data_IF_262774314618
#
_entry.id   IF_262774314618
#
_cell.length_a   1.000
_cell.length_b   1.000
_cell.length_c   1.000
_cell.angle_alpha   90.00
_cell.angle_beta   90.00
_cell.angle_gamma   90.00
#
_symmetry.space_group_name_H-M   'P 1'
#
loop_
_entity.id
_entity.type
_entity.pdbx_description
1 polymer ?
#
# COMPACT_ATOMS: atom_id res chain seq x y z
N UNK A 1 -4.33 8.78 29.48
CA UNK A 1 -4.29 7.23 29.28
C UNK A 1 -4.37 6.85 27.78
N UNK A 2 -4.17 7.60 27.18
CA UNK A 2 -4.61 7.87 25.64
C UNK A 2 -3.63 7.44 24.38
N UNK A 3 -2.16 8.24 25.31
CA UNK A 3 -1.15 8.69 24.77
C UNK A 3 0.16 7.13 23.66
N UNK A 4 -0.43 6.44 24.52
CA UNK A 4 0.06 5.06 24.01
C UNK A 4 -0.29 4.55 23.03
N UNK A 5 -1.29 4.83 22.24
CA UNK A 5 -1.68 4.37 20.87
C UNK A 5 -1.51 4.68 19.72
N UNK A 6 -0.52 5.49 19.96
CA UNK A 6 0.42 6.31 18.54
C UNK A 6 0.61 5.14 17.43
N UNK A 7 -0.48 5.68 15.93
CA UNK A 7 -0.36 5.23 14.87
C UNK A 7 1.49 4.65 15.02
N UNK A 8 1.15 3.17 14.66
CA UNK A 8 2.52 2.49 14.99
C UNK A 8 2.69 2.28 13.01
N UNK A 9 2.48 3.11 12.49
CA UNK A 9 2.52 3.38 10.67
C UNK A 9 4.08 4.44 10.83
N UNK A 10 4.01 5.19 11.88
CA UNK A 10 5.03 6.22 12.18
C UNK A 10 6.08 5.84 13.37
N UNK A 11 6.11 4.82 13.42
CA UNK A 11 7.14 4.44 14.37
C UNK A 11 7.30 5.35 15.41
N UNK A 12 8.51 5.04 16.41
CA UNK A 12 8.91 6.25 17.30
C UNK A 12 9.63 7.45 15.84
N UNK A 13 8.70 8.08 14.85
CA UNK A 13 8.78 9.48 14.76
C UNK A 13 9.64 10.45 15.57
N UNK A 14 10.04 11.05 15.92
CA UNK A 14 9.94 11.99 17.21
C UNK A 14 9.49 13.04 16.17
N UNK A 15 8.47 13.86 17.62
CA UNK A 15 7.52 14.67 17.25
C UNK A 15 8.00 15.84 16.35
N UNK A 16 8.92 15.96 16.80
CA UNK A 16 9.63 16.96 15.20
C UNK A 16 9.41 16.95 14.09
N UNK A 17 9.12 16.22 13.49
CA UNK A 17 8.92 15.72 12.16
C UNK A 17 7.26 15.40 11.83
N UNK A 18 6.58 15.49 12.88
CA UNK A 18 4.75 15.63 12.48
C UNK A 18 4.81 17.30 13.03
N UNK A 19 5.45 17.96 13.19
CA UNK A 19 5.13 19.40 13.48
C UNK A 19 5.95 20.31 12.15
N UNK A 20 6.72 19.42 11.36
CA UNK A 20 7.38 19.87 10.07
C UNK A 20 6.03 20.15 8.99
N UNK A 21 5.36 18.38 8.66
CA UNK A 21 4.06 18.21 8.04
C UNK A 21 2.70 19.08 8.70
N UNK A 22 2.59 19.61 9.44
CA UNK A 22 1.69 20.33 9.94
C UNK A 22 1.63 21.54 9.83
N UNK A 23 3.22 22.60 9.90
CA UNK A 23 3.63 23.68 9.58
C UNK A 23 3.19 23.85 7.82
N UNK A 24 3.52 22.51 6.85
CA UNK A 24 3.40 22.74 5.71
C UNK A 24 1.81 22.52 5.44
N UNK A 25 1.13 21.66 6.02
CA UNK A 25 -0.63 21.48 5.73
C UNK A 25 -1.08 22.92 6.34
N UNK A 26 -0.73 23.65 7.53
CA UNK A 26 -1.62 25.08 7.95
C UNK A 26 -1.35 26.19 6.96
N UNK A 27 0.20 26.23 6.48
CA UNK A 27 0.22 27.25 5.39
C UNK A 27 -0.28 26.79 4.10
N UNK A 28 -0.80 25.53 3.88
CA UNK A 28 -1.71 25.54 2.70
C UNK A 28 -3.23 25.78 3.32
N UNK A 29 -3.92 25.52 4.28
CA UNK A 29 -5.13 25.66 5.42
C UNK A 29 -5.17 27.29 5.32
N UNK A 30 -4.48 28.21 5.43
CA UNK A 30 -4.72 29.83 5.74
C UNK A 30 -6.04 30.48 5.34
N UNK A 31 -5.89 29.60 3.70
CA UNK A 31 -7.43 30.03 3.30
C UNK A 31 -8.74 29.44 3.67
N UNK A 32 -9.22 28.17 4.29
CA UNK A 32 -9.84 27.87 4.34
C UNK A 32 -10.33 27.59 5.47
N UNK A 33 -10.23 28.41 6.97
CA UNK A 33 -11.61 28.65 8.06
C UNK A 33 -12.67 28.55 7.88
N UNK A 34 -13.07 28.51 6.73
CA UNK A 34 -14.90 28.37 6.59
C UNK A 34 -14.97 26.47 7.33
N UNK A 35 -14.58 25.83 7.29
CA UNK A 35 -14.40 24.17 7.14
C UNK A 35 -15.42 23.94 8.50
N UNK A 36 -15.09 24.64 9.79
CA UNK A 36 -15.51 24.35 10.55
C UNK A 36 -16.88 24.28 11.15
N UNK A 37 -17.96 24.73 10.60
CA UNK A 37 -19.24 25.58 10.19
C UNK A 37 -20.36 24.90 9.91
N UNK A 38 -19.90 24.08 8.81
CA UNK A 38 -20.75 23.37 7.99
C UNK A 38 -20.53 21.45 7.98
N UNK A 39 -19.39 21.13 8.76
CA UNK A 39 -19.31 19.43 9.22
C UNK A 39 -20.83 19.34 9.53
N UNK A 40 -21.66 17.98 9.25
CA UNK A 40 -22.66 17.46 9.50
C UNK A 40 -22.19 16.13 10.76
N UNK A 41 -22.58 16.40 12.09
CA UNK A 41 -22.07 15.48 13.04
C UNK A 41 -23.51 14.91 13.68
N UNK A 42 -24.42 14.73 13.18
CA UNK A 42 -25.65 14.01 13.40
C UNK A 42 -26.38 12.66 13.03
N UNK A 43 -26.49 11.56 13.67
CA UNK A 43 -26.72 10.84 12.83
C UNK A 43 -26.13 9.51 12.59
N UNK A 44 -24.66 9.74 13.13
CA UNK A 44 -23.59 9.09 13.00
C UNK A 44 -23.25 7.98 14.02
N UNK A 45 -22.83 6.56 14.26
CA UNK A 45 -22.17 6.11 15.49
C UNK A 45 -20.81 6.16 15.80
N UNK A 46 -20.56 7.27 16.97
CA UNK A 46 -18.99 7.32 17.01
C UNK A 46 -18.48 6.83 17.61
N UNK A 47 -19.25 5.69 18.76
CA UNK A 47 -18.52 4.94 19.59
C UNK A 47 -17.84 3.87 18.94
N UNK A 48 -18.27 3.51 17.75
CA UNK A 48 -17.31 2.55 16.78
C UNK A 48 -16.07 3.58 16.38
N UNK A 49 -15.51 4.74 16.61
CA UNK A 49 -14.60 5.87 15.92
C UNK A 49 -14.08 6.06 16.76
N UNK A 50 -14.01 6.26 18.26
CA UNK A 50 -13.48 6.79 19.20
C UNK A 50 -12.46 5.73 19.89
N UNK A 51 -11.54 6.02 19.91
CA UNK A 51 -10.33 5.01 20.04
C UNK A 51 -10.12 3.75 19.49
N UNK A 52 -10.41 3.90 17.98
CA UNK A 52 -9.73 3.12 17.38
C UNK A 52 -9.71 3.63 15.84
N UNK A 53 -10.50 4.44 15.29
CA UNK A 53 -10.03 4.65 13.96
C UNK A 53 -9.88 6.57 13.85
N UNK A 54 -10.49 7.37 15.19
CA UNK A 54 -9.80 8.32 14.76
C UNK A 54 -9.88 9.25 16.34
N UNK A 55 -9.25 10.44 16.55
CA UNK A 55 -8.99 11.22 17.70
C UNK A 55 -9.53 12.29 17.32
N UNK A 56 -9.97 13.16 18.71
CA UNK A 56 -10.27 14.37 18.59
C UNK A 56 -11.60 15.01 16.97
N UNK A 57 -12.62 13.61 17.31
CA UNK A 57 -13.62 13.89 16.32
C UNK A 57 -14.58 15.32 16.13
N UNK A 58 -14.46 15.83 15.44
CA UNK A 58 -15.31 17.39 15.55
C UNK A 58 -16.67 16.75 14.54
N UNK A 59 -16.95 15.91 14.16
CA UNK A 59 -18.05 15.10 12.66
C UNK A 59 -17.63 14.62 11.97
N UNK A 60 -18.42 14.18 10.34
CA UNK A 60 -17.99 13.51 9.69
C UNK A 60 -17.67 13.53 8.32
N UNK A 61 -17.06 13.52 7.15
CA UNK A 61 -17.21 14.00 6.06
C UNK A 61 -17.69 13.31 4.88
N UNK A 62 -18.94 13.43 4.60
CA UNK A 62 -19.80 12.85 3.36
C UNK A 62 -19.26 13.04 1.86
N UNK A 63 -18.97 11.32 1.60
CA UNK A 63 -18.18 11.29 0.16
C UNK A 63 -19.82 10.81 -0.79
N UNK A 64 -19.36 11.22 -1.99
CA UNK A 64 -20.55 10.51 -2.66
C UNK A 64 -19.96 9.11 -2.93
N UNK A 65 -20.55 7.87 -2.83
CA UNK A 65 -20.74 6.96 -3.24
C UNK A 65 -20.83 6.33 -4.71
N UNK A 66 -20.88 6.32 -5.79
CA UNK A 66 -21.37 5.37 -6.65
C UNK A 66 -20.99 4.07 -7.00
N UNK A 67 -21.80 3.25 -8.16
CA UNK A 67 -21.79 1.68 -8.28
C UNK A 67 -20.82 1.83 -9.66
N UNK A 68 -19.89 1.02 -9.63
CA UNK A 68 -19.25 0.22 -11.43
C UNK A 68 -19.91 -0.66 -11.47
N UNK A 69 -20.36 -1.28 -12.94
CA UNK A 69 -20.67 -2.72 -12.86
C UNK A 69 -21.58 -3.39 -13.62
N UNK A 70 -22.36 -4.45 -13.85
CA UNK A 70 -20.92 -5.45 -13.26
C UNK A 70 -19.93 -5.61 -13.81
N UNK A 71 -18.51 -5.85 -13.42
CA UNK A 71 -17.08 -6.17 -13.82
C UNK A 71 -17.04 -7.85 -13.99
N UNK A 72 -17.27 -8.68 -15.17
CA UNK A 72 -16.94 -9.88 -15.02
C UNK A 72 -15.69 -10.53 -14.75
N UNK A 73 -15.12 -10.74 -14.03
CA UNK A 73 -13.77 -11.13 -13.14
C UNK A 73 -13.69 -12.91 -12.59
N UNK A 74 -13.07 -13.49 -13.31
CA UNK A 74 -13.04 -14.81 -12.80
C UNK A 74 -14.15 -15.98 -12.48
N UNK A 75 -15.06 -16.00 -13.73
CA UNK A 75 -16.39 -16.22 -14.28
C UNK A 75 -17.51 -15.82 -12.94
N UNK A 76 -17.20 -14.72 -11.94
CA UNK A 76 -17.91 -13.74 -11.39
C UNK A 76 -18.22 -12.52 -11.28
N UNK A 77 -19.17 -12.13 -10.66
CA UNK A 77 -19.91 -10.64 -11.31
C UNK A 77 -19.82 -9.67 -10.09
N UNK A 78 -18.98 -8.49 -10.06
CA UNK A 78 -19.11 -7.89 -8.58
C UNK A 78 -19.65 -6.40 -9.59
N UNK A 79 -20.45 -5.70 -8.84
CA UNK A 79 -20.71 -4.41 -8.34
C UNK A 79 -19.81 -3.54 -7.57
N UNK A 80 -18.83 -2.94 -7.74
CA UNK A 80 -17.58 -2.22 -7.32
C UNK A 80 -18.02 -0.63 -6.79
N UNK A 81 -18.49 -0.94 -5.43
CA UNK A 81 -18.43 0.87 -4.90
C UNK A 81 -17.18 1.46 -5.28
N UNK A 82 -17.45 2.77 -5.51
CA UNK A 82 -16.72 3.81 -5.84
C UNK A 82 -16.85 5.42 -5.06
N UNK A 83 -16.02 5.96 -3.56
CA UNK A 83 -16.51 6.94 -2.93
C UNK A 83 -15.56 7.70 -3.93
N UNK A 84 -16.02 9.17 -4.64
CA UNK A 84 -15.46 10.08 -5.37
C UNK A 84 -16.08 11.24 -5.50
N UNK A 85 -15.29 12.32 -5.54
CA UNK A 85 -15.85 13.67 -5.84
C UNK A 85 -15.63 14.23 -7.37
N UNK A 86 -14.87 13.05 -8.22
CA UNK A 86 -14.41 13.36 -9.15
C UNK A 86 -15.56 13.01 -10.01
N UNK A 87 -16.17 13.97 -11.36
CA UNK A 87 -17.07 13.60 -12.25
C UNK A 87 -16.45 12.76 -13.25
N UNK A 88 -17.41 12.60 -13.61
CA UNK A 88 -17.14 11.28 -14.83
C UNK A 88 -16.33 9.62 -14.40
N UNK A 89 -15.72 9.88 -13.47
CA UNK A 89 -14.66 8.50 -12.97
C UNK A 89 -15.38 7.62 -13.02
N UNK A 90 -16.72 7.08 -12.27
CA UNK A 90 -17.61 6.14 -12.19
C UNK A 90 -17.88 5.86 -13.71
N UNK A 91 -18.23 6.49 -14.18
CA UNK A 91 -19.04 6.57 -15.54
C UNK A 91 -18.37 6.03 -16.41
N UNK A 92 -16.96 6.18 -16.29
CA UNK A 92 -16.06 5.97 -17.35
C UNK A 92 -15.18 4.39 -16.80
N UNK A 93 -15.02 4.28 -15.47
CA UNK A 93 -15.12 2.83 -14.83
C UNK A 93 -16.31 1.81 -15.15
N UNK A 94 -17.76 2.55 -15.26
CA UNK A 94 -18.55 1.87 -15.68
C UNK A 94 -18.37 0.82 -17.16
N UNK A 95 -17.93 2.13 -17.92
CA UNK A 95 -18.04 2.02 -19.36
C UNK A 95 -17.29 1.06 -19.71
N UNK A 96 -15.65 0.79 -19.15
CA UNK A 96 -14.45 -0.40 -18.82
C UNK A 96 -15.61 -1.50 -18.54
N UNK A 97 -16.18 -1.62 -17.74
CA UNK A 97 -16.94 -2.68 -17.07
C UNK A 97 -17.71 -3.62 -18.01
N UNK A 98 -18.70 -2.75 -18.47
CA UNK A 98 -19.47 -2.94 -20.00
C UNK A 98 -18.70 -3.46 -21.15
N UNK A 99 -17.03 -3.10 -21.25
CA UNK A 99 -16.55 -3.78 -22.41
C UNK A 99 -15.98 -4.49 -22.17
N UNK A 100 -15.28 -4.94 -20.98
CA UNK A 100 -14.88 -6.19 -20.37
C UNK A 100 -16.02 -7.46 -20.55
N UNK A 101 -17.53 -7.13 -19.84
CA UNK A 101 -18.56 -8.09 -19.84
C UNK A 101 -18.83 -8.08 -21.46
N UNK A 102 -19.03 -7.60 -22.11
CA UNK A 102 -19.39 -7.48 -23.69
C UNK A 102 -18.39 -8.82 -24.29
N UNK A 103 -17.32 -9.11 -23.63
CA UNK A 103 -15.65 -9.61 -24.36
C UNK A 103 -15.76 -10.87 -23.35
N UNK A 104 -16.60 -11.30 -22.73
CA UNK A 104 -16.40 -12.79 -22.15
C UNK A 104 -15.66 -12.24 -20.76
N UNK A 105 -15.74 -11.11 -19.92
CA UNK A 105 -14.51 -11.09 -18.80
C UNK A 105 -13.48 -10.85 -19.03
N UNK A 106 -12.78 -10.49 -17.49
CA UNK A 106 -11.20 -10.79 -17.13
C UNK A 106 -10.50 -11.68 -16.46
N UNK A 107 -9.49 -11.99 -16.33
CA UNK A 107 -8.78 -13.21 -15.41
C UNK A 107 -7.67 -12.21 -14.43
N UNK A 108 -7.80 -13.10 -13.72
CA UNK A 108 -6.70 -12.21 -12.27
C UNK A 108 -6.22 -14.01 -11.85
N UNK A 109 -4.97 -13.17 -11.46
CA UNK A 109 -4.07 -14.30 -10.56
C UNK A 109 -3.41 -13.31 -9.59
N UNK A 110 -3.48 -13.34 -8.09
CA UNK A 110 -2.40 -13.21 -7.04
C UNK A 110 -0.91 -13.82 -7.06
N UNK A 111 0.04 -13.13 -7.09
CA UNK A 111 0.96 -14.08 -7.52
C UNK A 111 2.05 -13.48 -6.09
N UNK A 112 1.42 -12.46 -5.51
CA UNK A 112 2.65 -12.64 -3.59
C UNK A 112 1.45 -12.31 -3.18
N UNK A 113 1.60 -12.37 -1.83
CA UNK A 113 0.71 -11.72 -0.65
C UNK A 113 1.72 -11.57 0.79
N UNK A 114 1.95 -10.66 1.00
CA UNK A 114 2.81 -10.73 2.34
C UNK A 114 3.41 -8.38 2.46
N UNK A 115 2.53 -8.81 4.07
CA UNK A 115 2.66 -7.58 4.21
C UNK A 115 4.15 -7.24 4.68
N UNK A 116 4.96 -6.50 5.03
CA UNK A 116 6.01 -5.76 4.91
C UNK A 116 6.14 -4.88 6.29
N UNK A 117 7.55 -4.99 7.02
CA UNK A 117 7.91 -4.10 8.19
C UNK A 117 9.50 -4.24 8.03
N UNK A 118 10.46 -3.14 7.95
CA UNK A 118 11.58 -3.18 7.99
C UNK A 118 12.20 -2.41 8.83
N UNK A 119 12.93 -2.65 10.19
CA UNK A 119 13.44 -1.84 11.04
C UNK A 119 14.76 -1.34 10.27
N UNK A 120 15.71 -0.50 10.87
CA UNK A 120 16.57 -0.33 10.93
C UNK A 120 17.68 -0.44 11.90
N UNK A 121 18.49 -1.18 12.45
CA UNK A 121 19.34 -1.18 13.34
C UNK A 121 20.95 -0.89 13.02
N UNK A 122 21.70 -0.64 13.98
CA UNK A 122 22.74 -0.20 13.80
C UNK A 122 23.98 -0.90 14.76
N UNK A 123 25.09 -1.18 14.31
CA UNK A 123 25.71 -2.19 14.84
C UNK A 123 27.38 -1.10 15.19
N UNK A 124 28.11 -1.34 16.16
CA UNK A 124 29.14 -0.64 16.49
C UNK A 124 30.33 -0.40 15.27
N UNK A 125 30.36 -0.99 14.25
CA UNK A 125 30.74 -0.91 12.77
C UNK A 125 30.74 -2.17 12.09
N UNK A 126 31.50 -1.61 10.82
CA UNK A 126 30.61 -1.94 9.31
C UNK A 126 30.79 -4.08 9.63
N UNK A 127 31.50 -4.37 10.29
CA UNK A 127 32.02 -5.76 10.57
C UNK A 127 30.88 -6.67 11.26
N UNK A 128 30.79 -5.73 12.44
CA UNK A 128 29.30 -5.96 13.20
C UNK A 128 28.06 -5.99 12.15
N UNK A 129 27.68 -5.40 11.47
CA UNK A 129 26.84 -4.97 10.26
C UNK A 129 27.03 -5.93 9.63
N UNK A 130 28.05 -6.59 8.67
CA UNK A 130 28.19 -7.74 7.76
C UNK A 130 28.06 -9.29 8.79
N UNK A 131 28.59 -9.25 10.08
CA UNK A 131 28.34 -10.39 10.70
C UNK A 131 26.55 -10.54 10.97
N UNK A 132 25.70 -9.22 11.36
CA UNK A 132 24.15 -9.48 11.82
C UNK A 132 23.89 -10.12 10.06
N UNK A 133 24.06 -9.69 9.30
CA UNK A 133 23.67 -9.68 7.52
C UNK A 133 23.83 -11.26 7.41
N UNK A 134 25.11 -11.89 7.67
CA UNK A 134 25.20 -13.05 7.23
C UNK A 134 24.69 -14.38 7.92
N UNK A 135 24.42 -13.62 9.61
CA UNK A 135 23.81 -14.69 10.38
C UNK A 135 22.48 -14.71 10.17
N UNK A 136 21.69 -13.40 9.87
CA UNK A 136 20.52 -13.41 9.24
C UNK A 136 19.94 -14.64 7.89
N UNK A 137 21.11 -14.36 7.03
CA UNK A 137 20.84 -15.09 5.84
C UNK A 137 21.29 -16.42 5.66
N UNK A 138 22.47 -16.98 6.88
CA UNK A 138 22.61 -18.37 7.14
C UNK A 138 21.62 -19.30 6.95
N UNK A 139 21.75 -20.34 6.00
CA UNK A 139 20.85 -21.12 5.49
C UNK A 139 19.71 -21.90 6.82
N UNK A 140 20.44 -22.37 7.79
CA UNK A 140 19.79 -23.18 8.98
C UNK A 140 19.27 -22.56 10.47
N UNK A 141 19.95 -21.39 10.84
CA UNK A 141 19.53 -20.98 12.24
C UNK A 141 18.96 -19.79 12.31
N UNK A 142 19.48 -18.47 11.63
CA UNK A 142 19.46 -17.06 11.79
C UNK A 142 17.22 -16.93 11.73
N UNK A 143 17.54 -16.90 10.10
CA UNK A 143 16.03 -16.95 9.88
C UNK A 143 15.21 -18.01 10.23
N UNK A 144 15.57 -19.07 10.33
CA UNK A 144 14.42 -20.03 11.02
C UNK A 144 14.20 -19.56 12.80
N UNK A 145 14.69 -19.50 13.21
CA UNK A 145 14.60 -18.72 14.56
C UNK A 145 13.91 -16.95 14.77
N UNK A 146 14.25 -16.37 13.52
CA UNK A 146 13.62 -15.05 13.65
C UNK A 146 12.11 -15.65 12.73
N UNK A 147 11.84 -16.53 12.53
CA UNK A 147 10.78 -16.91 12.03
C UNK A 147 9.90 -17.45 13.21
N UNK A 148 10.23 -18.24 13.57
CA UNK A 148 9.46 -18.85 14.88
C UNK A 148 9.51 -17.99 15.89
N UNK A 149 10.15 -16.88 16.27
CA UNK A 149 9.97 -16.12 17.10
C UNK A 149 9.16 -15.37 16.52
N UNK A 150 8.79 -14.57 14.99
CA UNK A 150 7.87 -13.59 14.81
C UNK A 150 6.66 -14.61 14.59
N UNK A 151 6.75 -15.88 14.38
CA UNK A 151 5.16 -16.64 14.15
C UNK A 151 4.82 -16.92 15.04
N UNK A 152 5.25 -16.81 16.30
CA UNK A 152 4.45 -16.67 18.13
C UNK A 152 3.86 -15.99 18.36
N UNK A 153 3.88 -14.66 17.63
CA UNK A 153 3.20 -13.30 18.04
C UNK A 153 1.54 -13.30 17.61
N UNK A 154 1.30 -14.38 16.48
CA UNK A 154 0.12 -14.45 16.08
C UNK A 154 -0.21 -15.51 15.20
N UNK A 155 -1.46 -16.37 15.31
CA UNK A 155 -1.85 -17.78 14.64
C UNK A 155 -1.76 -17.30 13.02
N UNK A 156 -1.67 -16.60 12.55
CA UNK A 156 -1.98 -15.58 11.24
C UNK A 156 -0.73 -15.17 10.25
N UNK A 157 0.30 -15.00 11.20
CA UNK A 157 1.69 -14.27 10.88
C UNK A 157 2.69 -15.67 10.56
N UNK A 158 3.06 -15.79 9.20
CA UNK A 158 3.96 -16.52 8.74
C UNK A 158 5.07 -15.79 7.98
N UNK A 159 6.11 -16.00 8.46
CA UNK A 159 7.36 -15.63 7.87
C UNK A 159 7.55 -15.84 6.72
N UNK A 160 7.73 -15.33 5.53
CA UNK A 160 7.87 -15.69 4.39
C UNK A 160 9.06 -15.45 3.69
N UNK A 161 10.05 -14.17 3.86
CA UNK A 161 11.66 -13.72 4.07
C UNK A 161 11.94 -12.93 4.73
N UNK A 162 12.94 -12.75 4.81
CA UNK A 162 14.05 -11.38 5.59
C UNK A 162 14.73 -11.14 4.59
N UNK A 163 14.76 -9.68 3.90
CA UNK A 163 15.40 -9.03 3.16
C UNK A 163 16.91 -8.21 3.93
N UNK A 164 18.19 -8.66 3.70
CA UNK A 164 18.50 -7.34 4.54
C UNK A 164 19.81 -6.60 3.85
N UNK A 165 19.47 -5.51 4.34
CA UNK A 165 20.56 -4.50 3.23
C UNK A 165 21.28 -3.83 4.09
N UNK A 166 22.51 -3.33 3.71
CA UNK A 166 23.71 -2.96 4.59
C UNK A 166 24.17 -1.59 4.36
N UNK A 167 24.04 -0.59 4.79
CA UNK A 167 24.21 0.88 4.50
C UNK A 167 25.81 1.69 5.84
N UNK A 168 27.06 1.25 5.41
CA UNK A 168 27.92 1.49 6.82
C UNK A 168 27.90 0.94 7.53
N UNK A 169 27.25 1.29 8.70
CA UNK A 169 27.13 0.50 10.16
C UNK A 169 25.73 0.06 10.23
N UNK A 170 24.67 0.45 9.62
CA UNK A 170 23.60 0.48 9.28
C UNK A 170 23.05 -0.73 8.88
N UNK A 171 22.22 -1.18 9.64
CA UNK A 171 21.14 -2.62 8.75
C UNK A 171 20.10 -2.65 9.00
N UNK A 172 18.96 -2.65 7.41
CA UNK A 172 17.91 -2.62 6.94
C UNK A 172 17.61 -3.83 7.28
N UNK A 173 16.40 -4.49 7.90
CA UNK A 173 16.28 -6.06 7.89
C UNK A 173 14.83 -5.96 7.10
N UNK A 174 14.47 -6.39 6.27
CA UNK A 174 12.57 -6.18 5.62
C UNK A 174 11.98 -7.65 5.66
N UNK A 175 10.98 -7.66 7.23
CA UNK A 175 10.56 -8.76 7.11
C UNK A 175 9.39 -8.85 6.58
N UNK A 176 9.10 -9.92 5.64
CA UNK A 176 7.97 -10.02 4.75
C UNK A 176 6.66 -10.88 5.35
N UNK A 177 5.96 -10.93 5.67
CA UNK A 177 5.04 -12.25 5.99
C UNK A 177 3.00 -12.50 6.34
N UNK A 178 2.94 -13.25 5.82
CA UNK A 178 1.26 -13.61 5.51
C UNK A 178 0.82 -13.05 6.72
N UNK A 179 -0.78 -12.42 6.42
CA UNK A 179 -1.47 -11.88 7.72
C UNK A 179 -3.07 -12.01 7.68
N UNK A 180 -3.42 -13.58 7.10
CA UNK A 180 -4.65 -13.64 6.56
C UNK A 180 -4.96 -12.67 5.92
N UNK A 181 -6.68 -12.33 6.17
CA UNK A 181 -6.96 -11.25 5.44
C UNK A 181 -7.41 -9.88 5.81
N UNK A 182 -6.27 -9.76 7.17
CA UNK A 182 -5.43 -8.37 7.87
C UNK A 182 -5.13 -7.79 6.74
N UNK A 183 -4.77 -6.46 6.28
CA UNK A 183 -3.72 -5.68 5.49
C UNK A 183 -2.51 -6.01 6.28
N UNK A 184 -2.91 -5.97 8.07
CA UNK A 184 -1.71 -6.71 8.48
C UNK A 184 -0.52 -6.41 9.11
N UNK A 185 -0.73 -4.79 8.87
CA UNK A 185 0.46 -3.80 9.89
C UNK A 185 0.95 -3.92 10.82
N UNK A 186 -0.21 -4.20 11.85
CA UNK A 186 -0.25 -4.23 13.65
C UNK A 186 0.61 -5.33 14.05
N UNK A 187 0.32 -6.44 12.92
CA UNK A 187 0.55 -7.82 13.34
C UNK A 187 2.02 -8.16 12.70
N UNK A 188 2.47 -7.52 11.34
CA UNK A 188 4.05 -7.40 11.01
C UNK A 188 4.52 -6.76 12.47
N UNK A 189 4.57 -5.73 12.34
CA UNK A 189 5.28 -5.20 13.41
C UNK A 189 5.44 -5.70 14.98
N UNK A 190 4.62 -5.95 15.77
CA UNK A 190 4.23 -7.30 16.53
C UNK A 190 5.41 -8.27 16.30
N UNK A 191 5.43 -9.44 15.32
CA UNK A 191 6.55 -9.89 14.91
C UNK A 191 7.76 -9.53 14.60
N UNK A 192 8.40 -8.75 14.13
CA UNK A 192 8.98 -7.70 14.20
C UNK A 192 9.80 -7.02 15.36
N UNK A 193 9.16 -6.65 16.87
CA UNK A 193 10.00 -6.55 17.69
C UNK A 193 10.16 -7.76 18.56
N UNK A 194 9.54 -8.56 18.60
CA UNK A 194 9.85 -9.91 19.24
C UNK A 194 11.02 -10.28 18.91
N UNK A 195 11.11 -10.19 17.11
CA UNK A 195 12.53 -10.55 15.79
C UNK A 195 13.32 -9.60 17.05
N UNK A 196 13.60 -8.15 16.91
CA UNK A 196 14.42 -7.50 17.53
C UNK A 196 15.15 -7.87 18.50
N UNK A 197 14.00 -7.78 19.50
CA UNK A 197 14.26 -8.36 21.34
C UNK A 197 15.27 -9.40 21.25
N UNK A 198 15.24 -10.50 20.07
CA UNK A 198 16.22 -11.63 20.57
C UNK A 198 17.42 -10.96 20.12
N UNK A 199 17.42 -10.38 18.83
CA UNK A 199 18.11 -9.75 18.11
C UNK A 199 19.23 -9.29 18.92
N UNK A 200 18.99 -8.35 19.83
CA UNK A 200 19.85 -7.37 20.72
C UNK A 200 20.21 -8.51 21.71
N UNK A 201 19.25 -9.78 22.37
CA UNK A 201 20.23 -10.26 23.35
C UNK A 201 21.45 -11.11 22.68
N UNK A 202 20.91 -11.27 20.98
CA UNK A 202 21.93 -12.37 20.33
C UNK A 202 23.51 -11.56 20.01
N UNK A 203 22.95 -9.87 19.93
CA UNK A 203 23.92 -8.89 19.45
C UNK A 203 24.00 -7.82 20.66
N UNK A 204 24.61 -7.66 21.75
CA UNK A 204 24.56 -6.72 23.00
C UNK A 204 24.68 -5.16 22.73
N UNK A 205 25.65 -5.58 21.62
CA UNK A 205 25.76 -3.59 21.05
C UNK A 205 25.18 -3.04 20.37
N UNK A 206 23.82 -3.85 19.38
CA UNK A 206 23.33 -3.44 18.82
C UNK A 206 22.31 -2.50 19.22
N UNK A 207 22.13 -1.69 18.49
CA UNK A 207 21.15 -0.20 18.73
C UNK A 207 19.89 -0.27 17.69
N UNK A 208 18.62 -0.65 17.84
CA UNK A 208 17.26 -0.70 17.30
C UNK A 208 17.14 1.13 17.40
N UNK A 209 17.24 1.52 15.78
CA UNK A 209 17.52 3.20 15.68
C UNK A 209 15.46 3.01 15.48
N UNK A 210 14.97 2.52 14.62
CA UNK A 210 13.81 2.63 14.71
C UNK A 210 13.11 1.08 14.36
N UNK A 211 11.93 0.85 14.43
CA UNK A 211 11.18 -0.21 13.56
C UNK A 211 10.64 0.10 12.31
N UNK A 212 10.67 0.93 11.80
CA UNK A 212 10.36 0.87 10.76
C UNK A 212 11.37 2.24 10.12
N UNK A 213 12.15 1.82 9.52
CA UNK A 213 13.76 2.61 8.59
C UNK A 213 13.42 2.94 7.14
N UNK A 214 12.14 3.18 6.72
CA UNK A 214 11.33 3.41 5.38
C UNK A 214 12.17 2.25 4.34
N UNK A 215 12.22 1.13 4.71
CA UNK A 215 12.48 0.14 4.04
C UNK A 215 11.82 -1.01 3.69
N UNK A 216 10.31 -0.36 4.37
CA UNK A 216 9.11 -1.24 4.36
C UNK A 216 8.83 -1.50 2.59
N UNK A 217 8.40 -0.80 1.86
CA UNK A 217 7.98 0.88 2.59
C UNK A 217 6.55 0.96 2.58
N UNK A 218 6.45 1.92 3.25
CA UNK A 218 4.40 2.60 3.63
C UNK A 218 4.61 3.65 3.61
N UNK A 219 3.20 4.30 2.55
CA UNK A 219 3.00 5.29 2.39
C UNK A 219 3.74 6.12 1.78
N UNK A 220 4.94 5.27 1.21
CA UNK A 220 6.02 6.10 0.53
C UNK A 220 6.33 5.41 -0.78
N UNK A 221 6.40 6.58 -2.17
CA UNK A 221 6.65 6.07 -3.68
C UNK A 221 8.72 5.24 -3.29
N UNK A 222 8.28 4.13 -3.71
CA UNK A 222 9.58 3.20 -3.72
C UNK A 222 9.95 1.89 -4.82
N UNK A 223 11.39 2.02 -5.30
CA UNK A 223 11.69 0.80 -6.00
C UNK A 223 11.48 -0.19 -5.55
N UNK A 224 11.88 -0.30 -3.89
CA UNK A 224 11.71 -1.78 -2.93
C UNK A 224 10.11 -2.31 -3.57
N UNK A 225 9.03 -2.03 -3.36
CA UNK A 225 8.00 -2.26 -3.46
C UNK A 225 7.57 -2.67 -4.75
N UNK A 226 7.92 -1.53 -5.91
CA UNK A 226 7.49 -2.05 -7.17
C UNK A 226 8.41 -3.72 -7.35
N UNK A 227 9.24 -3.25 -7.40
CA UNK A 227 10.27 -4.88 -7.43
C UNK A 227 10.54 -6.05 -7.27
N UNK A 228 9.96 -5.61 -5.74
CA UNK A 228 10.11 -6.80 -4.43
C UNK A 228 8.43 -7.28 -3.82
N UNK A 229 7.53 -6.22 -4.58
CA UNK A 229 5.91 -5.70 -4.00
C UNK A 229 5.86 -5.68 -2.73
N UNK A 230 4.86 -5.21 -2.02
CA UNK A 230 4.24 -5.06 -0.82
C UNK A 230 2.71 -5.57 -0.91
N UNK A 231 2.20 -6.49 0.12
CA UNK A 231 0.88 -6.68 0.21
C UNK A 231 0.78 -7.57 -0.48
N UNK A 232 -0.46 -7.49 -1.84
CA UNK A 232 -1.39 -8.14 -2.71
C UNK A 232 -0.16 -7.73 -4.15
N UNK A 233 0.39 -8.87 -4.55
CA UNK A 233 0.95 -8.25 -6.21
C UNK A 233 -0.41 -9.20 -7.34
N UNK A 234 -0.51 -8.87 -8.07
CA UNK A 234 -1.94 -9.12 -8.73
C UNK A 234 -1.75 -8.74 -9.81
N UNK A 235 -2.07 -9.77 -11.02
CA UNK A 235 -2.30 -9.40 -12.53
C UNK A 235 -3.33 -9.76 -12.95
N UNK A 236 -3.94 -8.82 -14.19
CA UNK A 236 -5.48 -9.42 -14.72
C UNK A 236 -5.38 -9.09 -16.30
N UNK A 237 -5.89 -9.91 -17.41
CA UNK A 237 -5.93 -9.54 -18.60
C UNK A 237 -7.21 -9.74 -18.80
N UNK A 238 -7.31 -9.63 -19.54
CA UNK A 238 -8.86 -9.25 -21.21
C UNK A 238 -8.41 -9.49 -22.25
N UNK A 239 -9.82 -9.96 -23.23
CA UNK A 239 -9.15 -9.42 -24.77
C UNK A 239 -10.33 -8.77 -25.12
N UNK A 240 -10.87 -7.66 -25.49
CA UNK A 240 -11.91 -6.89 -26.31
C UNK A 240 -12.18 -6.93 -27.51
N UNK A 241 -12.76 -7.24 -28.29
CA UNK A 241 -13.46 -7.92 -29.41
C UNK A 241 -13.08 -6.00 -30.12
N UNK A 242 -13.04 -6.53 -31.02
CA UNK A 242 -12.97 -5.20 -32.10
C UNK A 242 -13.71 -4.59 -32.37
N UNK A 243 -15.23 -5.21 -32.41
CA UNK A 243 -16.31 -4.52 -32.36
C UNK A 243 -16.84 -3.85 -31.38
N UNK A 244 -16.82 -4.33 -30.00
CA UNK A 244 -16.83 -3.58 -28.69
C UNK A 244 -15.80 -2.49 -28.60
N UNK A 245 -14.46 -2.61 -28.85
CA UNK A 245 -13.81 -0.75 -28.85
C UNK A 245 -14.16 -0.06 -29.42
N UNK A 246 -14.59 -0.33 -31.16
CA UNK A 246 -15.32 0.53 -31.29
C UNK A 246 -17.08 1.28 -31.32
N UNK A 247 -17.91 0.20 -30.76
CA UNK A 247 -19.02 0.64 -30.55
C UNK A 247 -19.20 0.86 -28.91
N UNK A 248 -18.48 0.67 -28.02
CA UNK A 248 -18.44 0.63 -26.48
C UNK A 248 -17.04 1.93 -25.85
N UNK A 249 -15.89 1.85 -26.81
CA UNK A 249 -14.84 2.69 -26.07
C UNK A 249 -14.68 4.10 -27.51
N UNK A 250 -15.38 3.55 -28.71
CA UNK A 250 -15.35 4.93 -29.68
C UNK A 250 -13.90 5.17 -29.79
N UNK A 251 -13.15 3.56 -29.85
CA UNK A 251 -11.91 3.83 -31.25
C UNK A 251 -11.42 2.74 -31.63
N UNK A 252 -10.18 2.63 -31.68
CA UNK A 252 -9.53 1.21 -32.65
C UNK A 252 -8.35 0.13 -31.85
N UNK A 253 -8.20 -0.47 -31.70
CA UNK A 253 -7.43 -1.55 -31.00
C UNK A 253 -6.22 -0.82 -31.10
N UNK A 254 -6.36 -0.26 -32.68
CA UNK A 254 -4.64 0.24 -33.40
C UNK A 254 -4.32 1.29 -32.27
N UNK A 255 -5.35 2.42 -32.32
CA UNK A 255 -5.14 3.44 -31.49
C UNK A 255 -4.89 3.18 -30.01
N UNK A 256 -5.66 2.13 -29.56
CA UNK A 256 -5.12 2.17 -28.35
C UNK A 256 -3.79 1.69 -27.93
N UNK A 257 -2.94 0.80 -28.55
CA UNK A 257 -1.98 0.66 -28.34
C UNK A 257 -0.83 1.01 -28.32
N UNK A 258 -1.18 2.20 -29.60
CA UNK A 258 0.03 3.19 -29.87
C UNK A 258 -0.33 4.13 -28.72
N UNK A 259 -1.72 4.61 -28.09
CA UNK A 259 -1.57 5.48 -26.73
C UNK A 259 -0.79 4.63 -25.76
N UNK A 260 -1.11 3.89 -25.22
CA UNK A 260 -0.72 2.54 -24.34
C UNK A 260 1.47 2.75 -24.68
N UNK A 261 1.36 2.66 -25.89
CA UNK A 261 3.24 2.45 -25.41
C UNK A 261 3.85 4.19 -25.84
N UNK A 262 3.12 5.08 -26.05
CA UNK A 262 3.49 6.29 -26.38
C UNK A 262 3.09 6.96 -24.94
N UNK A 263 1.87 6.58 -24.46
CA UNK A 263 2.00 7.33 -22.74
C UNK A 263 2.38 6.57 -21.73
N UNK A 264 1.89 5.49 -21.69
CA UNK A 264 1.98 4.94 -20.55
C UNK A 264 3.18 4.03 -20.21
N UNK A 265 4.17 3.88 -21.38
CA UNK A 265 5.47 3.51 -21.73
C UNK A 265 6.37 4.59 -22.09
N UNK A 266 6.49 5.49 -22.98
CA UNK A 266 7.42 5.95 -23.32
C UNK A 266 7.80 7.82 -22.63
N UNK A 267 6.26 7.85 -22.68
CA UNK A 267 6.33 9.07 -21.36
C UNK A 267 6.35 9.14 -20.54
N UNK A 268 5.99 7.74 -19.15
CA UNK A 268 6.41 7.84 -18.27
C UNK A 268 7.71 7.46 -17.66
N UNK A 269 8.50 6.30 -19.46
CA UNK A 269 10.16 6.66 -18.65
C UNK A 269 10.77 7.95 -19.08
N UNK A 270 10.20 9.05 -19.52
CA UNK A 270 10.73 10.32 -20.03
C UNK A 270 10.41 11.14 -19.06
N UNK A 271 9.38 11.03 -18.19
CA UNK A 271 9.39 11.35 -16.95
C UNK A 271 9.92 11.10 -15.36
N UNK A 272 10.96 9.58 -15.79
CA UNK A 272 11.62 8.68 -14.54
C UNK A 272 10.71 8.50 -13.43
N UNK A 273 9.34 8.08 -14.17
CA UNK A 273 8.32 7.06 -13.10
C UNK A 273 9.06 5.95 -12.83
N UNK A 274 8.63 5.60 -11.51
CA UNK A 274 8.97 4.35 -11.09
C UNK A 274 8.10 3.49 -10.74
N UNK A 275 6.85 2.64 -11.20
CA UNK A 275 5.81 1.58 -10.88
C UNK A 275 4.64 2.62 -11.20
N UNK A 276 4.57 3.77 -11.89
CA UNK A 276 3.58 4.70 -12.50
C UNK A 276 3.64 4.44 -13.84
N UNK A 277 3.64 2.91 -14.83
CA UNK A 277 3.30 3.03 -16.11
C UNK A 277 2.11 2.53 -16.48
N UNK A 278 1.06 3.81 -15.79
CA UNK A 278 -0.19 3.55 -16.09
C UNK A 278 -1.11 4.57 -16.55
N UNK A 279 -2.36 4.79 -16.48
CA UNK A 279 -3.23 6.01 -16.78
C UNK A 279 -3.71 6.61 -15.71
N UNK A 280 -4.30 6.01 -14.56
CA UNK A 280 -5.41 6.43 -13.83
C UNK A 280 -5.62 5.85 -12.79
N UNK A 281 -4.50 4.82 -12.20
CA UNK A 281 -4.66 3.63 -11.51
C UNK A 281 -5.02 3.85 -10.28
N UNK A 282 -4.53 5.15 -9.82
CA UNK A 282 -4.84 5.88 -8.67
C UNK A 282 -6.29 6.32 -8.02
N UNK A 283 -6.40 6.74 -9.38
CA UNK A 283 -8.09 6.95 -8.78
C UNK A 283 -9.43 6.07 -8.86
N UNK A 284 -8.92 4.80 -9.45
CA UNK A 284 -9.97 3.35 -9.11
C UNK A 284 -9.35 3.43 -7.79
N UNK A 285 -8.29 3.11 -7.44
CA UNK A 285 -7.70 2.74 -6.34
C UNK A 285 -8.13 2.78 -4.95
N UNK A 286 -8.30 4.73 -4.82
CA UNK A 286 -8.31 5.65 -4.22
C UNK A 286 -9.94 5.37 -3.88
N UNK A 287 -10.80 5.42 -4.69
CA UNK A 287 -12.02 5.22 -4.92
C UNK A 287 -13.18 3.95 -4.54
N UNK A 288 -12.45 3.10 -4.88
CA UNK A 288 -12.78 1.96 -4.37
C UNK A 288 -12.01 2.12 -2.40
N UNK A 289 -10.78 2.43 -2.01
CA UNK A 289 -10.17 2.58 -0.67
C UNK A 289 -11.00 2.91 0.53
N UNK A 290 -11.77 3.92 -0.28
CA UNK A 290 -12.53 5.38 0.73
C UNK A 290 -13.88 4.49 0.82
N UNK A 291 -14.28 3.98 -0.30
CA UNK A 291 -15.45 3.15 -0.37
C UNK A 291 -16.01 1.69 0.36
N UNK A 292 -14.80 1.50 0.79
CA UNK A 292 -14.35 0.04 1.74
C UNK A 292 -13.50 0.55 2.73
N UNK A 293 -13.46 1.25 3.57
CA UNK A 293 -12.81 1.63 4.65
C UNK A 293 -11.33 1.50 4.89
N UNK A 294 -10.49 1.12 3.41
CA UNK A 294 -9.13 1.04 3.46
C UNK A 294 -8.34 2.53 3.64
N UNK A 295 -7.11 2.07 4.25
CA UNK A 295 -6.49 3.01 4.90
C UNK A 295 -6.00 4.22 2.86
N UNK A 296 -6.68 5.54 2.76
CA UNK A 296 -6.02 5.76 1.45
C UNK A 296 -4.87 6.58 1.41
N UNK A 297 -4.03 6.44 2.90
CA UNK A 297 -2.69 7.09 2.48
C UNK A 297 -1.58 6.01 1.57
N UNK A 298 -1.99 4.99 1.32
CA UNK A 298 -1.43 3.54 0.89
C UNK A 298 -1.95 3.40 -0.55
N UNK A 299 -2.78 4.46 -1.02
CA UNK A 299 -2.85 4.81 -2.60
C UNK A 299 -1.51 5.13 -3.21
N UNK A 300 -0.24 5.43 -2.66
CA UNK A 300 1.04 5.51 -3.11
C UNK A 300 1.76 4.94 -3.32
N UNK A 301 1.31 3.51 -2.92
CA UNK A 301 2.14 1.97 -3.42
C UNK A 301 1.08 1.10 -4.41
N UNK A 302 -0.52 0.76 -3.53
CA UNK A 302 -0.94 0.71 -3.97
C UNK A 302 -1.73 0.97 -5.67
N UNK A 303 -1.30 1.74 -5.82
CA UNK A 303 -1.40 2.31 -7.01
C UNK A 303 -0.46 2.11 -8.19
N UNK A 304 0.37 1.91 -7.49
CA UNK A 304 1.44 1.35 -8.42
C UNK A 304 1.32 0.09 -9.74
N UNK A 305 1.11 0.19 -10.81
CA UNK A 305 0.54 -0.34 -11.99
C UNK A 305 1.27 -0.52 -13.10
N UNK A 306 2.01 -0.90 -13.87
CA UNK A 306 1.73 -1.22 -15.35
C UNK A 306 0.63 -1.42 -16.49
N UNK A 307 0.20 -1.01 -17.44
CA UNK A 307 -0.49 -1.53 -18.39
C UNK A 307 0.34 -1.53 -19.59
N UNK A 308 0.00 -2.82 -19.98
CA UNK A 308 0.16 -2.81 -21.42
C UNK A 308 -1.15 -3.41 -22.29
N UNK A 309 -0.77 -3.71 -23.79
CA UNK A 309 -1.87 -3.82 -24.70
C UNK A 309 -0.97 -4.14 -25.84
N UNK A 310 -1.68 -5.31 -26.43
CA UNK A 310 -1.20 -6.08 -28.00
C UNK A 310 -2.51 -6.06 -28.92
N UNK A 311 -2.74 -6.21 -30.06
CA UNK A 311 -3.16 -6.43 -30.85
C UNK A 311 -3.69 -8.08 -31.93
#
# INVERSE_FOLDING_TARGET
QVEEKACWCVGKVPYNLLIFYMIAVASMLESNQKMSRELDHEGFDYEQVIGVNCENVIGYMPIPVGVAGPLVLDGRQYMVPMATTEGCLVASTNRGCRAIALSGGAHSAVLRDGMTRAPVVRMPDVIGAAALKDWVEADMSGERKLASLFESTSRFAKLKGIKVNVAGRNVFLRFEGATGDAMGMNMISKGVTKALDFLQDTFPKMDVVSISGNFCTDKKPSAVNWIDGRGKSVVCETIIQEDIVNKVLKTTSASLVDVNNVKNLVGSMVAGSIGGFNAHAANIVAAVYIATGQDPAQVVESATCATLMET
#
